data_IF_961898760883
#
_entry.id   IF_961898760883
#
_cell.length_a   1.000
_cell.length_b   1.000
_cell.length_c   1.000
_cell.angle_alpha   90.00
_cell.angle_beta   90.00
_cell.angle_gamma   90.00
#
_symmetry.space_group_name_H-M   'P 1'
#
loop_
_entity.id
_entity.type
_entity.pdbx_description
1 polymer ?
#
# COMPACT_ATOMS: atom_id res chain seq x y z
N UNK A 1 7.01 43.36 -7.28
CA UNK A 1 7.06 42.57 -7.70
C UNK A 1 6.67 41.59 -6.74
N UNK A 2 5.00 41.21 -6.61
CA UNK A 2 4.95 40.09 -5.43
C UNK A 2 4.28 38.90 -6.21
N UNK A 3 5.24 38.02 -5.95
CA UNK A 3 5.08 37.00 -6.43
C UNK A 3 3.91 36.01 -5.33
N UNK A 4 2.78 35.79 -6.12
CA UNK A 4 1.63 35.09 -5.39
C UNK A 4 2.19 33.84 -4.68
N UNK A 5 2.52 33.43 -3.48
CA UNK A 5 2.72 32.41 -2.59
C UNK A 5 1.70 31.29 -3.10
N UNK A 6 1.84 30.88 -4.44
CA UNK A 6 0.89 29.41 -4.65
C UNK A 6 1.39 28.20 -3.59
N UNK A 7 0.76 27.99 -2.46
CA UNK A 7 0.90 27.30 -1.78
C UNK A 7 0.13 25.97 -2.63
N UNK A 8 1.39 25.27 -3.43
CA UNK A 8 1.08 24.20 -4.23
C UNK A 8 0.42 23.45 -3.48
N UNK A 9 -0.78 23.28 -3.37
CA UNK A 9 -2.04 22.30 -2.81
C UNK A 9 -1.27 21.13 -4.05
N UNK A 10 -0.39 20.38 -4.13
CA UNK A 10 -0.10 18.91 -4.84
C UNK A 10 -1.50 18.02 -4.31
N UNK A 11 -2.33 18.46 -5.40
CA UNK A 11 -3.70 17.31 -4.77
C UNK A 11 -3.07 16.27 -4.33
N UNK A 12 -2.85 15.92 -2.99
CA UNK A 12 -2.21 14.86 -2.65
C UNK A 12 -2.81 13.74 -2.98
N UNK A 13 -2.56 12.79 -3.51
CA UNK A 13 -3.82 11.83 -3.94
C UNK A 13 -3.94 10.99 -3.06
N UNK A 14 -2.68 11.03 -2.00
CA UNK A 14 -3.27 10.07 -0.56
C UNK A 14 -3.74 10.81 0.56
N UNK A 15 -3.86 11.77 0.49
CA UNK A 15 -3.95 12.50 1.76
C UNK A 15 -5.22 11.64 2.94
N UNK A 16 -5.98 11.04 2.32
CA UNK A 16 -7.00 10.26 2.77
C UNK A 16 -6.61 8.89 3.21
N UNK A 17 -6.45 8.79 4.17
CA UNK A 17 -5.95 7.18 4.85
C UNK A 17 -6.20 6.25 4.24
N UNK A 18 -8.02 6.37 3.94
CA UNK A 18 -8.23 5.46 3.14
C UNK A 18 -7.96 5.01 1.81
N UNK A 19 -7.63 6.13 1.06
CA UNK A 19 -6.60 6.10 -0.59
C UNK A 19 -5.26 5.43 -0.41
N UNK A 20 -4.78 6.14 1.19
CA UNK A 20 -3.74 5.02 1.06
C UNK A 20 -3.59 3.69 1.50
N UNK A 21 -4.41 3.37 1.90
CA UNK A 21 -4.59 1.83 2.53
C UNK A 21 -4.96 1.29 1.11
N UNK A 22 -6.34 1.71 0.52
CA UNK A 22 -6.14 0.75 -0.96
C UNK A 22 -5.03 0.76 -2.00
N UNK A 23 -4.01 1.74 -1.93
CA UNK A 23 -2.97 1.77 -2.81
C UNK A 23 -1.77 1.23 -2.12
N UNK A 24 -1.96 0.99 -0.80
CA UNK A 24 -1.69 -0.32 -0.08
C UNK A 24 -1.56 -1.11 -0.41
N UNK A 25 -3.40 -1.97 -0.43
CA UNK A 25 -3.83 -2.86 -0.60
C UNK A 25 -3.64 -3.45 -2.15
N UNK A 26 -3.43 -2.46 -3.38
CA UNK A 26 -3.02 -3.02 -4.42
C UNK A 26 -1.74 -3.44 -4.70
N UNK A 27 -0.72 -2.44 -3.82
CA UNK A 27 0.84 -2.97 -4.61
C UNK A 27 0.94 -4.21 -3.21
N UNK A 28 0.41 -4.58 -1.97
CA UNK A 28 0.53 -5.39 -1.17
C UNK A 28 0.20 -6.72 -2.49
N UNK A 29 -1.17 -6.70 -2.83
CA UNK A 29 -1.40 -8.19 -3.42
C UNK A 29 -0.65 -8.56 -4.54
N UNK A 30 0.12 -7.50 -5.24
CA UNK A 30 0.43 -7.52 -6.37
C UNK A 30 1.88 -8.36 -5.63
N UNK A 31 2.54 -7.92 -4.55
CA UNK A 31 3.53 -8.67 -3.66
C UNK A 31 3.49 -9.84 -3.34
N UNK A 32 2.31 -10.08 -2.45
CA UNK A 32 1.62 -11.37 -1.91
C UNK A 32 1.37 -12.40 -2.65
N UNK A 33 0.78 -11.94 -3.82
CA UNK A 33 0.53 -12.76 -4.93
C UNK A 33 1.65 -13.70 -5.59
N UNK A 34 2.81 -13.31 -5.62
CA UNK A 34 3.76 -13.76 -5.82
C UNK A 34 5.00 -14.57 -4.87
N UNK A 35 4.42 -13.94 -3.93
CA UNK A 35 5.54 -14.37 -2.62
C UNK A 35 4.65 -14.78 -1.19
N UNK A 36 3.15 -14.79 -1.18
CA UNK A 36 2.55 -15.09 -0.05
C UNK A 36 2.55 -13.39 1.05
N UNK A 37 3.80 -12.99 1.22
CA UNK A 37 4.01 -11.81 2.06
C UNK A 37 4.70 -10.52 1.48
N UNK A 38 4.67 -9.73 1.79
CA UNK A 38 5.24 -8.29 1.55
C UNK A 38 6.31 -7.61 2.48
N UNK A 39 7.51 -7.68 1.84
CA UNK A 39 8.60 -6.57 2.65
C UNK A 39 8.14 -5.17 2.89
N UNK A 40 8.13 -4.74 4.03
CA UNK A 40 7.95 -3.43 4.38
C UNK A 40 8.09 -2.00 3.67
N UNK A 41 9.65 -2.66 3.15
CA UNK A 41 10.82 -1.46 2.43
C UNK A 41 10.38 -1.61 1.32
N UNK A 42 9.83 -2.85 0.30
CA UNK A 42 9.54 -2.77 -1.10
C UNK A 42 8.19 -2.32 -0.95
N UNK A 43 7.24 -2.61 -0.49
CA UNK A 43 5.64 -1.62 -0.15
C UNK A 43 6.10 0.11 0.03
N UNK A 44 6.59 0.30 1.12
CA UNK A 44 7.42 1.46 1.40
C UNK A 44 7.90 1.65 -0.31
N UNK A 45 8.70 1.39 -0.69
CA UNK A 45 9.37 2.10 -2.26
C UNK A 45 8.33 1.99 -3.12
N UNK A 46 7.23 1.14 -3.41
CA UNK A 46 6.49 0.91 -4.44
C UNK A 46 5.32 1.96 -4.09
N UNK A 47 5.07 2.24 -2.78
CA UNK A 47 4.12 3.56 -2.49
C UNK A 47 4.44 4.76 -3.08
N UNK A 48 5.65 5.20 -2.65
CA UNK A 48 6.59 6.32 -2.57
C UNK A 48 6.62 6.56 -4.65
N UNK A 49 6.77 5.20 -5.33
CA UNK A 49 6.74 5.61 -6.93
C UNK A 49 5.52 5.60 -7.05
N UNK A 50 4.55 5.19 -6.13
CA UNK A 50 2.97 5.48 -6.86
C UNK A 50 2.54 7.45 -6.36
N UNK A 51 3.69 7.90 -5.80
CA UNK A 51 3.49 9.72 -5.65
C UNK A 51 2.92 9.52 -4.21
N UNK A 52 3.13 8.75 -3.12
CA UNK A 52 2.40 8.95 -2.36
C UNK A 52 4.50 9.23 -0.98
N UNK A 53 4.38 9.78 0.00
CA UNK A 53 4.95 10.02 1.10
C UNK A 53 4.85 9.04 2.78
N UNK A 54 5.99 8.98 3.45
CA UNK A 54 5.97 7.95 4.27
C UNK A 54 5.07 8.36 5.36
N UNK A 55 4.36 9.54 5.59
CA UNK A 55 3.57 9.71 6.35
C UNK A 55 2.25 9.42 6.03
N UNK A 56 1.80 9.48 4.60
CA UNK A 56 0.64 8.39 4.60
C UNK A 56 0.92 7.52 4.25
N UNK A 57 1.86 6.54 3.82
CA UNK A 57 2.23 5.12 3.98
C UNK A 57 1.62 4.74 5.74
N UNK A 58 2.38 5.29 6.50
CA UNK A 58 2.20 4.64 7.91
C UNK A 58 0.45 5.22 8.30
N UNK A 59 -0.19 5.78 7.97
CA UNK A 59 -1.55 6.18 7.74
C UNK A 59 -2.52 5.04 7.57
N UNK A 60 -1.83 4.74 6.35
CA UNK A 60 -2.38 3.76 5.45
C UNK A 60 -2.67 2.34 5.98
N UNK A 61 -1.46 2.29 6.79
CA UNK A 61 -0.61 0.81 7.35
C UNK A 61 -1.44 0.93 8.23
N UNK A 62 -1.20 2.09 9.31
CA UNK A 62 -2.24 1.71 10.53
C UNK A 62 -3.82 2.11 10.66
N UNK A 63 -4.56 2.04 9.53
CA UNK A 63 -5.85 2.25 8.95
C UNK A 63 -6.33 0.32 8.41
N UNK A 64 -4.98 -0.12 7.53
CA UNK A 64 -5.45 -0.88 6.79
C UNK A 64 -5.36 -2.49 8.10
N UNK A 65 -4.59 -1.56 9.35
CA UNK A 65 -4.60 -2.94 10.55
C UNK A 65 -5.56 -2.86 11.19
N UNK A 66 -5.84 -1.42 11.46
CA UNK A 66 -7.41 -0.91 12.56
C UNK A 66 -8.62 -1.64 11.76
N UNK A 67 -8.94 -1.42 10.16
CA UNK A 67 -9.94 -2.62 9.20
C UNK A 67 -9.10 -4.15 8.96
N UNK A 68 -8.33 -4.42 9.63
CA UNK A 68 -8.12 -6.40 9.42
C UNK A 68 -6.86 -6.15 8.33
N UNK A 69 -6.44 -5.37 7.51
CA UNK A 69 -6.43 -5.88 6.06
C UNK A 69 -4.81 -6.02 5.72
N UNK A 70 -4.51 -5.52 6.76
CA UNK A 70 -2.72 -5.93 7.10
C UNK A 70 -2.72 -6.66 8.19
N UNK A 71 -1.40 -7.70 8.08
CA UNK A 71 -0.97 -7.98 9.49
C UNK A 71 0.49 -7.78 9.67
N UNK A 72 1.06 -6.94 10.60
CA UNK A 72 2.67 -6.86 10.93
C UNK A 72 3.07 -8.05 11.95
N UNK A 73 3.97 -8.85 10.89
CA UNK A 73 4.94 -9.79 11.87
C UNK A 73 5.60 -9.07 13.17
N UNK A 74 5.61 -9.94 14.42
CA UNK A 74 6.57 -9.21 15.32
C UNK A 74 7.61 -8.44 14.74
N UNK A 75 8.85 -8.68 13.73
CA UNK A 75 9.61 -8.03 13.65
C UNK A 75 9.61 -6.87 12.85
N UNK A 76 8.40 -6.32 12.82
CA UNK A 76 8.24 -5.29 11.90
C UNK A 76 8.38 -5.23 10.36
N UNK A 77 8.95 -6.13 9.95
CA UNK A 77 9.97 -6.14 8.78
C UNK A 77 9.14 -6.69 7.88
N UNK A 78 7.78 -7.61 7.99
CA UNK A 78 7.09 -8.32 6.92
C UNK A 78 5.27 -7.55 7.43
N UNK A 79 4.72 -7.40 5.97
CA UNK A 79 3.44 -7.42 6.19
C UNK A 79 2.77 -8.14 5.40
N UNK A 80 1.85 -8.78 6.05
CA UNK A 80 1.03 -10.05 5.11
C UNK A 80 -0.59 -9.22 4.99
N UNK A 81 -0.49 -9.59 4.03
CA UNK A 81 -2.41 -9.39 3.57
C UNK A 81 -3.41 -10.54 4.11
N UNK A 82 -3.87 -10.32 5.21
CA UNK A 82 -5.31 -10.81 5.67
C UNK A 82 -6.11 -10.54 4.91
N UNK A 83 -6.83 -9.57 3.98
CA UNK A 83 -7.97 -9.89 3.48
C UNK A 83 -8.20 -10.74 2.50
N UNK A 84 -8.85 -11.66 2.47
CA UNK A 84 -9.46 -12.97 2.19
C UNK A 84 -10.20 -12.62 1.11
N UNK A 85 -10.16 -11.97 0.12
CA UNK A 85 -10.18 -11.46 -1.35
C UNK A 85 -8.58 -11.58 -2.01
N UNK A 86 -7.82 -12.33 -1.22
CA UNK A 86 -6.93 -13.20 -2.13
C UNK A 86 -7.31 -14.23 -2.73
N UNK A 87 -8.34 -13.79 -3.92
CA UNK A 87 -8.26 -14.31 -5.23
C UNK A 87 -7.02 -13.99 -5.83
N UNK A 88 -5.79 -14.49 -5.29
CA UNK A 88 -4.76 -15.13 -6.39
C UNK A 88 -5.45 -16.39 -6.74
N UNK A 89 -6.12 -16.14 -8.12
CA UNK A 89 -6.17 -16.92 -9.13
C UNK A 89 -5.15 -16.39 -9.38
N UNK A 90 -4.51 -16.94 -9.64
CA UNK A 90 -3.08 -18.02 -10.23
C UNK A 90 -4.05 -18.33 -11.43
N UNK A 91 -3.96 -17.62 -12.33
CA UNK A 91 -4.95 -18.76 -13.61
C UNK A 91 -3.69 -19.63 -13.70
N UNK A 92 -3.13 -20.80 -13.41
CA UNK A 92 -2.81 -21.99 -13.57
C UNK A 92 -3.48 -22.07 -15.34
N UNK A 93 -2.76 -21.80 -16.12
CA UNK A 93 -2.68 -22.02 -17.64
C UNK A 93 -2.98 -23.36 -17.66
N UNK A 94 -4.05 -24.16 -16.77
CA UNK A 94 -4.39 -25.12 -17.15
C UNK A 94 -4.00 -26.07 -18.80
N UNK A 95 -2.73 -26.56 -19.14
CA UNK A 95 -2.32 -27.11 -20.07
C UNK A 95 -3.63 -27.64 -20.89
N UNK A 96 -3.26 -27.33 -22.39
CA UNK A 96 -4.17 -27.96 -23.36
C UNK A 96 -3.56 -27.73 -24.37
#
# INVERSE_FOLDING_TARGET
>A
MRIPMVKFVESRPFANPESAARKLAEIARELTCAQGWAYTGVTNTAFLRAGGNVAEYGAGIAHGIAYGLFAIDTSGTRITILETLVSCRIEIVEAR
#
